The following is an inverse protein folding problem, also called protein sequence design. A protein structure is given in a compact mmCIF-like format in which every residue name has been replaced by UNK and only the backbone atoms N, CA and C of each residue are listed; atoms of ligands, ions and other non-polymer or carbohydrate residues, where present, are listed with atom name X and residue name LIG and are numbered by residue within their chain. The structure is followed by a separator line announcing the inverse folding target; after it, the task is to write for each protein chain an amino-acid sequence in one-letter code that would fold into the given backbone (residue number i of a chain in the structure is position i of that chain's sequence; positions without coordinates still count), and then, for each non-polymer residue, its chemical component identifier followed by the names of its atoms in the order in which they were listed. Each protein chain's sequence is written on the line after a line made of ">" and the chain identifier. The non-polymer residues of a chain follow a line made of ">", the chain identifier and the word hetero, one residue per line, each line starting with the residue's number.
data_IF_449510987636
#
_entry.id   IF_449510987636
#
_cell.length_a   1.000
_cell.length_b   1.000
_cell.length_c   1.000
_cell.angle_alpha   90.00
_cell.angle_beta   90.00
_cell.angle_gamma   90.00
#
_symmetry.space_group_name_H-M   'P 1'
#
loop_
_entity.id
_entity.type
_entity.pdbx_description
1 polymer ?
#
# COMPACT_ATOMS: atom_id res chain seq x y z
N UNK A 1 30.20 -41.71 36.87
CA UNK A 1 29.70 -40.72 36.41
C UNK A 1 29.48 -40.69 34.62
N UNK A 2 28.18 -41.43 34.46
CA UNK A 2 27.86 -41.97 32.91
C UNK A 2 26.42 -41.14 32.56
N UNK A 3 26.56 -39.99 31.76
CA UNK A 3 25.47 -39.75 31.21
C UNK A 3 25.05 -40.14 30.30
N UNK A 4 23.83 -40.88 29.97
CA UNK A 4 22.89 -41.24 28.79
C UNK A 4 22.52 -40.16 28.18
N UNK A 5 22.65 -39.85 27.02
CA UNK A 5 21.95 -39.37 25.98
C UNK A 5 21.05 -40.68 25.59
N UNK A 6 19.63 -39.80 25.74
CA UNK A 6 18.52 -40.36 25.27
C UNK A 6 18.09 -40.13 23.77
N UNK A 7 18.06 -40.65 22.66
CA UNK A 7 17.44 -40.28 21.15
C UNK A 7 16.05 -40.59 21.39
N UNK A 8 15.49 -39.44 20.58
CA UNK A 8 13.81 -38.84 20.78
C UNK A 8 13.49 -38.67 19.13
N UNK A 9 13.36 -39.92 18.33
CA UNK A 9 12.79 -39.85 17.57
C UNK A 9 10.86 -39.55 17.34
N UNK A 10 10.47 -38.86 16.45
CA UNK A 10 9.35 -38.45 15.80
C UNK A 10 8.99 -37.45 15.50
N UNK A 11 7.89 -37.28 14.22
CA UNK A 11 7.78 -37.72 12.66
C UNK A 11 7.57 -37.01 12.12
N UNK A 12 8.21 -36.81 10.80
CA UNK A 12 7.95 -36.33 9.83
C UNK A 12 6.54 -36.51 9.27
N UNK A 13 5.70 -35.09 9.39
CA UNK A 13 4.69 -35.02 8.94
C UNK A 13 4.55 -34.42 7.37
N UNK A 14 4.45 -34.75 6.16
CA UNK A 14 4.23 -34.54 4.85
C UNK A 14 2.29 -33.69 4.44
N UNK A 15 2.60 -32.46 4.81
CA UNK A 15 1.44 -31.93 4.00
C UNK A 15 1.45 -31.10 2.98
N UNK A 16 0.79 -31.96 1.96
CA UNK A 16 0.67 -31.47 0.42
C UNK A 16 -0.80 -30.47 0.56
N UNK A 17 -0.69 -29.59 -0.06
CA UNK A 17 -1.81 -28.88 -0.85
C UNK A 17 -3.05 -28.22 -0.09
N UNK A 18 -2.95 -27.18 -0.54
CA UNK A 18 -4.55 -26.04 -0.71
C UNK A 18 -5.25 -25.83 0.64
N UNK A 19 -5.60 -24.54 0.71
CA UNK A 19 -6.65 -23.89 1.36
C UNK A 19 -6.44 -23.63 2.68
N UNK A 20 -6.79 -22.51 2.99
CA UNK A 20 -6.68 -22.47 4.28
C UNK A 20 -7.92 -21.38 4.75
N UNK A 21 -9.05 -22.05 4.79
CA UNK A 21 -10.14 -21.73 5.16
C UNK A 21 -9.83 -20.64 7.12
N UNK A 22 -10.95 -19.18 7.12
CA UNK A 22 -11.27 -18.62 7.69
C UNK A 22 -10.99 -19.09 9.26
N UNK A 23 -10.80 -18.57 10.47
CA UNK A 23 -11.15 -18.66 12.20
C UNK A 23 -12.26 -17.84 12.54
N UNK A 24 -13.17 -18.50 13.40
CA UNK A 24 -14.32 -17.69 13.42
C UNK A 24 -14.76 -16.28 13.90
N UNK A 25 -15.78 -16.05 13.63
CA UNK A 25 -16.39 -14.72 14.15
C UNK A 25 -16.76 -14.88 15.74
N UNK A 26 -16.33 -13.93 16.16
CA UNK A 26 -16.74 -13.35 17.67
C UNK A 26 -18.47 -12.93 17.27
N UNK A 27 -19.55 -13.09 17.91
CA UNK A 27 -20.79 -12.43 18.04
C UNK A 27 -20.54 -11.01 17.85
N UNK A 28 -20.19 -10.01 16.95
CA UNK A 28 -21.10 -8.42 16.82
C UNK A 28 -22.43 -8.58 16.95
N UNK A 29 -23.51 -7.61 17.57
CA UNK A 29 -24.01 -7.32 17.09
C UNK A 29 -24.47 -6.90 16.06
N UNK A 30 -25.35 -7.76 14.83
CA UNK A 30 -25.75 -7.27 13.24
C UNK A 30 -26.79 -6.41 13.96
N UNK A 31 -26.80 -5.09 13.50
CA UNK A 31 -27.67 -4.16 13.37
C UNK A 31 -28.40 -4.28 11.42
N UNK A 32 -29.05 -4.87 11.34
CA UNK A 32 -29.51 -4.84 9.98
C UNK A 32 -30.25 -3.92 9.59
N UNK A 33 -30.03 -2.94 8.63
CA UNK A 33 -31.12 -1.70 8.39
C UNK A 33 -31.49 -1.99 6.91
N UNK A 34 -33.06 -2.73 7.28
CA UNK A 34 -33.82 -2.35 5.77
C UNK A 34 -33.93 -1.08 5.00
N UNK A 35 -32.93 -0.92 3.11
CA UNK A 35 -33.66 0.01 2.81
C UNK A 35 -33.76 -0.37 1.82
N UNK A 36 -35.45 -0.56 1.06
CA UNK A 36 -35.66 -0.51 -0.01
C UNK A 36 -36.02 0.47 -0.51
N UNK A 37 -35.16 1.26 -1.07
CA UNK A 37 -35.00 2.46 -1.99
C UNK A 37 -34.25 2.32 -3.13
N UNK A 38 -34.97 2.77 -4.47
CA UNK A 38 -33.77 3.11 -5.86
C UNK A 38 -33.36 4.55 -5.75
N UNK A 39 -32.07 4.16 -6.48
CA UNK A 39 -30.56 4.91 -6.36
C UNK A 39 -31.37 6.58 -6.98
N UNK A 40 -31.13 7.53 -7.12
CA UNK A 40 -31.07 8.71 -7.71
C UNK A 40 -30.43 8.74 -8.56
N UNK A 41 -30.06 9.68 -9.81
CA UNK A 41 -29.56 9.62 -11.17
C UNK A 41 -28.20 10.66 -10.35
N UNK A 42 -27.08 10.17 -11.12
CA UNK A 42 -25.82 10.74 -10.80
C UNK A 42 -25.22 11.98 -11.47
N UNK A 43 -24.63 12.86 -9.96
CA UNK A 43 -24.79 14.28 -11.13
C UNK A 43 -23.60 14.53 -11.69
N UNK A 44 -23.27 15.27 -12.79
CA UNK A 44 -22.10 15.74 -14.10
C UNK A 44 -21.06 15.91 -13.03
N UNK A 45 -19.74 16.00 -13.21
CA UNK A 45 -18.98 16.48 -12.19
C UNK A 45 -18.34 17.82 -12.96
N UNK A 46 -18.63 18.91 -11.73
CA UNK A 46 -17.88 19.91 -11.54
C UNK A 46 -16.60 20.49 -12.04
N UNK A 47 -16.03 21.14 -13.12
CA UNK A 47 -14.93 20.83 -13.40
C UNK A 47 -13.71 22.42 -13.07
N UNK A 48 -13.63 22.47 -11.54
CA UNK A 48 -12.88 23.21 -11.14
C UNK A 48 -13.13 23.73 -9.89
N UNK A 49 -12.34 23.01 -8.75
CA UNK A 49 -11.35 23.61 -7.36
C UNK A 49 -10.25 23.19 -7.27
N UNK A 50 -9.23 23.60 -7.51
CA UNK A 50 -7.55 24.39 -6.73
C UNK A 50 -8.67 24.38 -5.23
N UNK A 51 -8.03 23.81 -3.95
CA UNK A 51 -7.85 23.51 -2.32
C UNK A 51 -8.64 24.97 -1.86
N UNK A 52 -10.05 25.27 -1.97
CA UNK A 52 -10.64 26.30 -1.50
C UNK A 52 -10.94 25.46 0.27
N UNK A 53 -10.62 26.37 1.25
CA UNK A 53 -10.57 26.38 2.70
C UNK A 53 -12.05 25.90 2.68
N UNK A 54 -12.50 24.77 2.80
CA UNK A 54 -13.93 24.39 3.41
C UNK A 54 -13.81 25.11 4.75
N UNK A 55 -13.84 26.85 4.56
CA UNK A 55 -14.90 27.22 5.98
C UNK A 55 -16.26 27.14 5.49
N UNK A 56 -17.01 26.45 5.95
CA UNK A 56 -18.19 25.43 5.63
C UNK A 56 -18.98 26.15 7.58
N UNK A 57 -19.93 26.02 7.43
CA UNK A 57 -20.69 25.66 8.41
C UNK A 57 -20.35 24.89 9.18
N UNK A 58 -20.72 24.99 10.81
CA UNK A 58 -20.74 23.38 11.02
C UNK A 58 -21.46 22.22 10.93
N UNK A 59 -20.37 21.32 11.05
CA UNK A 59 -21.12 19.98 10.23
C UNK A 59 -21.79 19.34 11.25
N UNK A 60 -22.91 18.37 11.26
CA UNK A 60 -23.20 17.15 12.05
C UNK A 60 -22.42 16.72 12.29
N UNK A 61 -21.97 16.65 13.79
CA UNK A 61 -20.98 15.20 14.06
C UNK A 61 -21.30 14.02 14.31
N UNK A 62 -20.85 12.86 13.84
CA UNK A 62 -21.62 11.58 13.71
C UNK A 62 -20.41 10.53 14.38
N UNK A 63 -20.73 9.91 15.14
CA UNK A 63 -19.64 8.75 15.63
C UNK A 63 -19.84 7.50 15.78
N UNK A 64 -19.38 6.78 15.27
CA UNK A 64 -19.74 5.34 15.13
C UNK A 64 -18.51 4.45 15.88
N UNK A 65 -18.58 3.75 16.96
CA UNK A 65 -17.68 2.52 17.25
C UNK A 65 -17.95 1.35 16.75
N UNK A 66 -16.91 0.72 16.59
CA UNK A 66 -16.49 -0.78 15.82
C UNK A 66 -16.81 -0.80 14.44
N UNK A 67 -16.88 -1.81 14.17
CA UNK A 67 -16.54 -1.69 12.16
C UNK A 67 -17.95 -1.14 11.80
N UNK A 68 -17.45 -0.21 10.37
CA UNK A 68 -18.76 -0.41 9.66
C UNK A 68 -18.36 -1.06 8.49
N UNK A 69 -19.59 -2.49 8.08
CA UNK A 69 -19.57 -2.88 7.17
C UNK A 69 -20.86 -2.84 6.16
N UNK A 70 -20.63 -2.38 4.75
CA UNK A 70 -21.31 -1.82 3.85
C UNK A 70 -21.10 -3.19 3.24
N UNK A 71 -22.42 -3.56 2.66
CA UNK A 71 -22.98 -4.86 1.68
C UNK A 71 -23.66 -4.44 0.88
N UNK A 72 -24.87 -2.90 1.25
CA UNK A 72 -25.70 -2.72 0.39
C UNK A 72 -25.47 -1.09 0.13
N UNK A 73 -25.72 -0.21 -0.01
CA UNK A 73 -25.95 1.17 -0.27
C UNK A 73 -25.39 1.92 1.15
N UNK A 74 -24.63 2.60 1.44
CA UNK A 74 -24.09 3.70 2.42
C UNK A 74 -24.25 4.82 1.70
N UNK A 75 -24.47 5.75 2.53
CA UNK A 75 -24.26 7.42 2.03
C UNK A 75 -23.97 8.28 3.35
N UNK A 76 -22.22 8.82 3.36
CA UNK A 76 -22.26 9.55 4.50
C UNK A 76 -22.04 11.20 3.92
N UNK A 77 -22.98 12.00 4.16
CA UNK A 77 -22.76 13.29 3.55
C UNK A 77 -23.22 13.74 4.61
N UNK A 78 -22.99 15.54 3.68
CA UNK A 78 -22.41 16.68 4.83
C UNK A 78 -21.96 16.50 6.41
N UNK A 79 -21.14 16.01 6.22
CA UNK A 79 -20.87 15.50 7.88
C UNK A 79 -19.43 14.98 8.23
N UNK A 80 -19.12 15.14 9.86
CA UNK A 80 -18.19 15.12 10.42
C UNK A 80 -18.60 13.97 10.97
N UNK A 81 -17.85 12.34 9.87
CA UNK A 81 -18.00 10.97 10.99
C UNK A 81 -16.88 10.40 11.07
N UNK A 82 -17.23 10.40 12.41
CA UNK A 82 -15.67 9.74 13.09
C UNK A 82 -16.02 8.46 13.53
N UNK A 83 -14.53 7.36 12.95
CA UNK A 83 -14.99 6.12 12.84
C UNK A 83 -13.95 5.59 14.00
N UNK A 84 -14.13 4.92 14.60
CA UNK A 84 -13.53 4.12 15.94
C UNK A 84 -13.66 2.87 15.80
N UNK A 85 -13.02 2.20 14.48
CA UNK A 85 -12.93 0.83 14.11
C UNK A 85 -12.88 1.16 12.18
N UNK A 86 -12.65 -0.94 11.80
CA UNK A 86 -12.85 -0.40 10.57
C UNK A 86 -13.78 -0.14 9.36
N UNK A 87 -13.67 0.07 8.20
CA UNK A 87 -14.54 0.87 7.02
C UNK A 87 -14.54 -0.76 5.95
N UNK A 88 -15.41 -1.13 5.99
CA UNK A 88 -15.67 -2.50 4.71
C UNK A 88 -16.50 -2.33 3.87
N UNK A 89 -16.12 -2.38 3.09
CA UNK A 89 -17.31 -2.66 1.41
C UNK A 89 -17.24 -3.73 0.94
N UNK A 90 -18.01 -4.76 0.65
CA UNK A 90 -17.72 -5.81 0.49
C UNK A 90 -18.47 -6.16 -0.74
N UNK A 91 -18.50 -7.31 -1.41
CA UNK A 91 -19.39 -7.88 -2.40
C UNK A 91 -20.01 -7.14 -3.46
N UNK A 92 -20.83 -6.79 -3.55
CA UNK A 92 -21.81 -5.91 -4.06
C UNK A 92 -21.94 -4.14 -3.73
N UNK A 93 -21.34 -4.20 -2.10
CA UNK A 93 -21.59 -2.93 -1.65
C UNK A 93 -21.22 -1.88 -2.36
N UNK A 94 -22.26 -0.78 -1.76
CA UNK A 94 -21.48 0.91 -2.23
C UNK A 94 -21.67 1.55 -1.29
N UNK A 95 -20.32 2.15 -0.92
CA UNK A 95 -20.05 3.37 -0.23
C UNK A 95 -19.73 4.74 -0.91
N UNK A 96 -20.96 5.79 -0.77
CA UNK A 96 -20.75 6.99 -0.94
C UNK A 96 -19.99 7.75 0.04
N UNK A 97 -19.30 8.66 0.07
CA UNK A 97 -19.11 10.11 0.75
C UNK A 97 -19.34 10.83 0.05
N UNK A 98 -19.68 12.12 0.55
CA UNK A 98 -19.77 13.66 0.18
C UNK A 98 -19.93 14.27 0.75
N UNK A 99 -19.29 15.83 0.78
CA UNK A 99 -19.55 16.73 1.23
C UNK A 99 -19.14 16.37 2.67
N UNK A 100 -17.86 15.67 2.80
CA UNK A 100 -17.89 15.06 4.24
C UNK A 100 -16.53 15.01 4.99
N UNK A 101 -16.25 14.73 6.22
CA UNK A 101 -14.59 14.32 6.88
C UNK A 101 -14.68 13.11 7.46
N UNK A 102 -14.60 12.19 7.11
CA UNK A 102 -14.16 11.42 7.86
C UNK A 102 -12.78 11.04 8.59
N UNK A 103 -13.17 10.90 9.87
CA UNK A 103 -12.01 10.85 10.83
C UNK A 103 -11.83 9.40 11.28
N UNK A 104 -10.96 8.79 11.04
CA UNK A 104 -10.51 7.55 11.17
C UNK A 104 -9.98 7.53 12.77
N UNK A 105 -10.42 7.10 13.56
CA UNK A 105 -10.09 7.79 15.36
C UNK A 105 -9.34 6.25 15.68
N UNK A 106 -8.41 5.93 15.87
CA UNK A 106 -6.94 5.36 16.17
C UNK A 106 -6.04 5.44 17.60
N UNK A 107 -5.81 4.62 17.63
CA UNK A 107 -4.65 5.08 19.57
C UNK A 107 -3.46 4.69 18.63
N UNK A 108 -3.00 4.06 17.97
CA UNK A 108 -2.10 3.47 17.31
C UNK A 108 -2.24 3.21 15.68
N UNK A 109 -0.73 3.54 14.65
CA UNK A 109 -0.92 3.48 13.65
C UNK A 109 -1.06 2.18 12.94
N UNK A 110 -1.74 2.08 12.21
CA UNK A 110 -2.55 0.75 11.39
C UNK A 110 -3.28 -0.29 12.21
N UNK A 111 -3.85 0.54 13.68
CA UNK A 111 -5.09 -0.59 14.36
C UNK A 111 -6.34 -0.24 13.74
N UNK A 112 -6.61 0.24 12.73
CA UNK A 112 -7.82 0.13 11.65
C UNK A 112 -7.47 0.39 10.33
N UNK A 113 -8.31 -0.54 9.56
CA UNK A 113 -8.12 -0.32 8.11
C UNK A 113 -9.42 0.00 7.22
N UNK A 114 -9.28 0.59 5.73
CA UNK A 114 -10.48 0.86 5.22
C UNK A 114 -10.49 -0.66 4.05
N UNK A 115 -11.38 -1.19 3.70
CA UNK A 115 -11.32 -2.50 2.19
C UNK A 115 -12.27 -2.54 1.79
N UNK A 116 -12.23 -2.27 0.54
CA UNK A 116 -12.85 -2.28 -0.31
C UNK A 116 -12.63 -3.52 -1.31
N UNK A 117 -13.21 -4.72 -1.36
CA UNK A 117 -12.86 -5.99 -2.04
C UNK A 117 -14.00 -6.33 -3.14
N UNK A 118 -14.05 -7.58 -3.61
CA UNK A 118 -14.57 -8.26 -4.69
C UNK A 118 -15.63 -7.29 -6.03
N UNK A 119 -16.87 -6.75 -5.49
CA UNK A 119 -17.22 -6.48 -6.92
C UNK A 119 -17.68 -4.48 -5.95
N UNK A 120 -17.32 -4.21 -5.18
CA UNK A 120 -17.69 -3.41 -4.36
C UNK A 120 -16.74 -2.12 -4.75
N UNK A 121 -17.86 -0.82 -4.48
CA UNK A 121 -17.51 0.26 -4.73
C UNK A 121 -17.19 1.33 -4.02
N UNK A 122 -16.47 1.86 -4.11
CA UNK A 122 -16.10 3.14 -3.30
C UNK A 122 -15.94 4.55 -3.90
N UNK A 123 -16.95 5.06 -3.76
CA UNK A 123 -17.26 6.74 -4.54
C UNK A 123 -17.05 8.04 -3.77
N UNK A 124 -15.59 8.86 -3.43
CA UNK A 124 -16.00 9.81 -2.68
C UNK A 124 -15.29 10.79 -3.50
N UNK A 125 -16.41 11.99 -2.98
CA UNK A 125 -16.34 13.56 -3.47
C UNK A 125 -16.45 14.31 -2.49
N UNK A 126 -15.33 15.37 -2.95
CA UNK A 126 -15.13 16.90 -1.67
C UNK A 126 -15.42 16.06 -0.57
N UNK A 127 -14.29 15.01 -0.16
CA UNK A 127 -14.41 14.33 1.17
C UNK A 127 -12.79 14.88 1.81
N UNK A 128 -12.74 15.02 3.13
CA UNK A 128 -11.33 15.42 4.00
C UNK A 128 -11.41 13.90 4.56
N UNK A 129 -10.16 13.48 4.62
CA UNK A 129 -9.55 12.32 5.06
C UNK A 129 -8.87 12.85 6.79
N UNK A 130 -8.95 12.06 7.18
CA UNK A 130 -8.38 12.26 8.90
C UNK A 130 -7.91 11.15 9.69
N UNK A 131 -6.94 11.12 10.20
CA UNK A 131 -6.27 10.06 10.79
C UNK A 131 -5.52 10.21 12.21
N UNK A 132 -5.45 11.62 12.78
CA UNK A 132 -4.57 12.56 13.59
C UNK A 132 -3.13 12.40 13.29
N UNK A 133 -2.71 12.24 12.25
CA UNK A 133 -1.35 12.05 11.93
C UNK A 133 -0.59 10.83 11.86
N UNK A 134 -1.64 9.53 12.38
CA UNK A 134 -1.25 8.00 12.10
C UNK A 134 -1.37 7.29 11.06
N UNK A 135 -0.82 6.33 10.59
CA UNK A 135 -0.90 5.79 9.53
C UNK A 135 -2.46 4.61 9.07
N UNK A 136 -2.80 5.05 8.25
CA UNK A 136 -3.97 4.39 8.44
C UNK A 136 -4.08 4.15 6.84
N UNK A 137 -4.53 2.41 6.44
CA UNK A 137 -4.66 1.73 5.08
C UNK A 137 -5.86 1.72 4.71
N UNK A 138 -5.86 2.03 3.15
CA UNK A 138 -7.05 1.76 2.55
C UNK A 138 -6.50 0.45 1.75
N UNK A 139 -7.20 -0.07 1.56
CA UNK A 139 -7.09 -1.24 0.42
C UNK A 139 -7.96 -1.91 -0.31
N UNK A 140 -7.68 -1.60 -1.63
CA UNK A 140 -8.70 -2.59 -2.99
C UNK A 140 -8.12 -2.94 -3.32
N UNK A 141 -9.23 -4.48 -3.48
CA UNK A 141 -8.94 -5.50 -4.21
C UNK A 141 -9.67 -5.97 -5.02
N UNK A 142 -9.38 -7.24 -5.44
CA UNK A 142 -10.40 -8.21 -6.77
C UNK A 142 -10.93 -6.93 -7.88
N UNK A 143 -12.13 -7.01 -7.85
CA UNK A 143 -12.58 -5.95 -9.34
C UNK A 143 -13.43 -4.55 -8.20
N UNK A 144 -12.83 -4.25 -7.43
CA UNK A 144 -13.38 -3.16 -6.51
C UNK A 144 -12.89 -1.91 -7.65
N UNK A 145 -14.11 -0.91 -7.63
CA UNK A 145 -14.01 0.36 -7.92
C UNK A 145 -14.03 1.73 -7.13
N UNK A 146 -12.79 2.17 -7.49
CA UNK A 146 -12.86 3.46 -6.42
C UNK A 146 -13.03 4.84 -7.05
N UNK A 147 -13.83 5.55 -7.10
CA UNK A 147 -13.49 6.84 -7.58
C UNK A 147 -13.45 7.92 -6.29
N UNK A 148 -12.37 8.70 -6.76
CA UNK A 148 -11.90 9.37 -5.46
C UNK A 148 -11.54 11.04 -6.37
N UNK A 149 -12.93 12.09 -5.78
CA UNK A 149 -13.02 13.40 -6.55
C UNK A 149 -13.03 14.52 -5.57
N UNK A 150 -11.67 15.69 -5.69
CA UNK A 150 -12.10 16.66 -4.50
C UNK A 150 -11.35 15.99 -3.66
N UNK A 151 -10.52 14.91 -3.07
CA UNK A 151 -10.90 14.27 -2.25
C UNK A 151 -9.19 14.61 -1.59
N UNK A 152 -8.92 15.21 -0.18
CA UNK A 152 -7.70 15.15 0.44
C UNK A 152 -7.55 15.11 1.75
N UNK A 153 -6.14 14.44 2.25
CA UNK A 153 -5.70 13.61 3.22
C UNK A 153 -5.42 15.01 4.15
N UNK A 154 -5.03 14.57 5.49
CA UNK A 154 -4.14 15.56 6.27
C UNK A 154 -2.76 16.09 5.96
N UNK A 155 -2.25 14.37 5.06
CA UNK A 155 -0.56 14.72 4.27
C UNK A 155 -0.94 14.12 2.84
N UNK A 156 -0.47 14.03 1.90
CA UNK A 156 -0.36 13.44 0.60
C UNK A 156 -0.37 12.08 0.61
N UNK A 157 -0.11 11.54 1.74
CA UNK A 157 0.38 10.08 1.65
C UNK A 157 -0.12 9.20 2.76
N UNK A 158 -1.24 10.05 4.02
CA UNK A 158 -1.49 9.82 4.90
C UNK A 158 -3.21 10.38 5.07
N UNK A 159 -4.16 9.09 4.32
CA UNK A 159 -3.82 7.58 4.76
C UNK A 159 -3.47 7.25 3.18
N UNK A 160 -3.31 6.20 3.49
CA UNK A 160 -1.91 5.26 2.66
C UNK A 160 -2.98 4.27 1.75
N UNK A 161 -2.74 4.80 0.41
CA UNK A 161 -3.72 3.25 -0.25
C UNK A 161 -3.25 2.07 -1.39
N UNK A 162 -3.43 1.25 -1.06
CA UNK A 162 -2.90 0.02 -2.18
C UNK A 162 -4.01 -0.33 -2.85
N UNK A 163 -3.66 -1.00 -4.18
CA UNK A 163 -4.37 -1.65 -5.04
C UNK A 163 -3.93 -2.83 -5.57
N UNK A 164 -4.25 -3.69 -5.53
CA UNK A 164 -4.06 -5.29 -6.45
C UNK A 164 -5.43 -5.96 -7.10
N UNK A 165 -5.26 -7.00 -7.91
CA UNK A 165 -6.20 -7.92 -8.20
C UNK A 165 -7.14 -7.69 -8.99
N UNK A 166 -7.33 -6.56 -9.85
CA UNK A 166 -8.16 -6.55 -10.98
C UNK A 166 -9.16 -5.10 -10.94
N UNK A 167 -8.32 -4.19 -9.56
CA UNK A 167 -8.87 -2.87 -9.37
C UNK A 167 -8.57 -1.56 -10.28
N UNK A 168 -10.24 -0.77 -9.98
CA UNK A 168 -10.31 0.43 -11.22
C UNK A 168 -9.81 1.63 -10.60
N UNK A 169 -9.22 2.26 -10.57
CA UNK A 169 -9.41 3.62 -9.27
C UNK A 169 -9.42 5.24 -10.65
N UNK A 170 -10.22 6.08 -10.39
CA UNK A 170 -10.12 6.91 -11.01
C UNK A 170 -10.12 8.24 -10.03
N UNK A 171 -9.33 8.93 -10.12
CA UNK A 171 -8.87 9.69 -9.69
C UNK A 171 -8.60 12.00 -9.82
N UNK A 172 -9.50 12.42 -9.26
CA UNK A 172 -9.92 13.72 -9.50
C UNK A 172 -9.42 14.61 -8.77
N UNK A 173 -9.16 15.91 -9.26
CA UNK A 173 -9.20 16.89 -8.26
C UNK A 173 -8.15 16.74 -7.00
N UNK A 174 -7.71 15.68 -6.84
CA UNK A 174 -7.13 15.00 -5.55
C UNK A 174 -6.04 14.95 -5.01
N UNK A 175 -5.62 14.96 -4.10
CA UNK A 175 -4.23 14.23 -3.09
C UNK A 175 -4.27 13.15 -2.65
N UNK A 176 -3.45 12.36 -3.45
CA UNK A 176 -3.79 10.90 -3.12
C UNK A 176 -2.11 10.20 -3.12
N UNK A 177 -2.21 9.36 -2.13
CA UNK A 177 -0.64 8.72 -2.10
C UNK A 177 -1.07 6.59 -1.99
N UNK A 178 -0.66 6.02 -3.56
CA UNK A 178 -1.54 4.87 -4.06
C UNK A 178 -0.05 4.09 -4.50
N UNK A 179 -0.28 3.01 -3.55
CA UNK A 179 0.54 1.36 -4.10
C UNK A 179 -0.25 0.78 -5.14
N UNK A 180 0.68 0.65 -6.29
CA UNK A 180 -0.26 -0.25 -7.17
C UNK A 180 0.58 -1.61 -7.43
N UNK A 181 -0.33 -2.46 -7.53
CA UNK A 181 0.22 -4.22 -7.51
C UNK A 181 -0.26 -4.99 -8.71
N UNK A 182 0.30 -6.20 -8.77
CA UNK A 182 -0.69 -6.80 -10.01
C UNK A 182 -1.43 -6.22 -11.53
N UNK A 183 -2.82 -6.48 -11.34
CA UNK A 183 -3.53 -5.54 -12.25
C UNK A 183 -4.19 -4.66 -11.87
N UNK A 184 -3.73 -3.30 -11.67
CA UNK A 184 -4.47 -2.31 -11.44
C UNK A 184 -4.60 -1.62 -12.53
N UNK A 185 -5.75 -0.31 -12.59
CA UNK A 185 -5.92 0.35 -13.81
C UNK A 185 -6.07 1.93 -12.90
N UNK A 186 -5.64 2.81 -13.11
CA UNK A 186 -5.80 3.87 -12.24
C UNK A 186 -5.23 5.24 -13.68
N UNK A 187 -6.22 5.92 -13.62
CA UNK A 187 -7.01 7.19 -14.18
C UNK A 187 -6.95 8.44 -13.34
N UNK A 188 -6.32 9.45 -13.59
CA UNK A 188 -5.60 10.39 -12.59
C UNK A 188 -6.02 12.07 -13.79
N UNK A 189 -6.59 12.97 -12.99
CA UNK A 189 -6.93 14.35 -13.62
C UNK A 189 -6.38 15.28 -13.07
N UNK A 190 -5.53 16.17 -13.23
CA UNK A 190 -5.44 17.64 -11.90
C UNK A 190 -5.32 17.16 -10.99
N UNK A 191 -4.92 16.01 -10.28
CA UNK A 191 -4.51 15.48 -9.45
C UNK A 191 -2.44 15.76 -8.59
N UNK A 192 -2.73 15.67 -7.10
CA UNK A 192 -0.99 15.56 -6.65
C UNK A 192 -1.18 14.52 -6.25
N UNK A 193 0.05 13.72 -6.59
CA UNK A 193 0.06 12.07 -7.00
C UNK A 193 1.37 11.66 -5.99
N UNK A 194 1.14 10.63 -5.28
CA UNK A 194 2.40 9.45 -5.13
C UNK A 194 2.12 8.40 -5.61
N UNK A 195 3.04 7.75 -5.89
CA UNK A 195 2.83 6.43 -6.71
C UNK A 195 3.69 5.25 -6.19
N UNK A 196 3.25 4.21 -5.72
CA UNK A 196 4.65 3.22 -4.97
C UNK A 196 4.01 2.39 -6.48
N UNK A 197 5.23 1.46 -6.73
CA UNK A 197 4.95 0.12 -7.98
C UNK A 197 5.55 -0.99 -7.45
N UNK A 198 4.98 -1.68 -7.33
CA UNK A 198 5.28 -3.19 -6.66
C UNK A 198 5.64 -3.94 -8.10
N UNK A 199 7.03 -4.26 -8.21
CA UNK A 199 7.25 -4.85 -9.80
C UNK A 199 7.43 -6.44 -9.23
N UNK A 200 6.88 -7.09 -9.64
CA UNK A 200 7.15 -8.63 -9.56
C UNK A 200 7.13 -9.76 -11.33
N UNK A 201 7.97 -10.01 -11.67
CA UNK A 201 8.71 -10.93 -12.72
C UNK A 201 8.15 -9.97 -13.85
N UNK A 202 8.83 -8.56 -14.01
CA UNK A 202 8.94 -7.21 -14.53
C UNK A 202 10.49 -7.31 -15.07
N UNK A 203 10.27 -6.91 -16.36
CA UNK A 203 11.70 -6.38 -17.14
C UNK A 203 11.64 -5.24 -18.03
N UNK A 204 12.52 -4.43 -17.90
CA UNK A 204 11.76 -3.11 -18.43
C UNK A 204 13.23 -2.20 -17.82
N UNK A 205 12.41 -1.09 -18.84
CA UNK A 205 13.39 0.34 -18.40
C UNK A 205 12.05 1.32 -18.37
N UNK A 206 12.27 2.61 -17.23
CA UNK A 206 11.50 2.79 -16.81
C UNK A 206 11.98 4.26 -16.76
N UNK A 207 11.34 6.10 -16.95
CA UNK A 207 11.74 7.19 -16.76
C UNK A 207 10.24 7.82 -15.99
N UNK A 208 10.31 8.07 -15.08
CA UNK A 208 8.96 8.27 -13.64
C UNK A 208 9.25 9.68 -13.30
N UNK A 209 8.25 10.28 -13.90
CA UNK A 209 8.48 12.00 -14.24
C UNK A 209 8.17 13.00 -12.85
N UNK A 210 9.11 13.79 -12.34
CA UNK A 210 8.73 14.90 -11.37
C UNK A 210 8.20 15.49 -11.28
N UNK A 211 7.46 16.20 -10.77
CA UNK A 211 6.57 17.39 -10.68
C UNK A 211 5.88 17.66 -11.84
N UNK A 212 5.12 18.56 -12.34
CA UNK A 212 3.70 18.74 -13.26
C UNK A 212 4.09 17.94 -14.63
N UNK A 213 2.59 17.02 -15.05
CA UNK A 213 3.32 16.03 -16.51
C UNK A 213 1.88 15.52 -16.55
N UNK A 214 2.06 14.83 -17.75
CA UNK A 214 1.30 13.46 -18.14
C UNK A 214 1.64 12.53 -18.31
N UNK A 215 1.11 11.57 -17.68
CA UNK A 215 2.25 10.17 -18.38
C UNK A 215 1.06 9.07 -18.27
N UNK A 216 1.49 8.54 -19.69
CA UNK A 216 0.93 7.07 -20.55
C UNK A 216 1.44 6.19 -19.94
N UNK A 217 1.63 5.02 -18.92
CA UNK A 217 2.11 3.89 -19.00
C UNK A 217 1.83 2.67 -18.79
N UNK A 218 1.37 1.64 -19.51
CA UNK A 218 1.48 0.35 -19.00
C UNK A 218 2.57 -0.63 -18.82
N UNK A 219 2.62 -1.49 -17.92
CA UNK A 219 3.75 -2.27 -17.00
C UNK A 219 3.20 -3.37 -16.98
N UNK A 220 3.74 -4.39 -17.73
CA UNK A 220 3.39 -6.02 -17.53
C UNK A 220 4.49 -6.64 -16.30
N UNK A 221 3.25 -7.02 -15.38
CA UNK A 221 3.77 -7.21 -14.08
C UNK A 221 3.01 -9.05 -13.87
N UNK A 222 4.84 -9.74 -14.51
CA UNK A 222 4.07 -10.98 -14.75
C UNK A 222 2.97 -11.51 -15.69
N UNK A 223 2.04 -12.55 -15.36
CA UNK A 223 0.72 -12.26 -16.09
C UNK A 223 -0.21 -11.06 -16.08
N UNK A 224 0.33 -10.02 -15.24
CA UNK A 224 -0.90 -9.10 -14.59
C UNK A 224 -0.88 -8.00 -15.88
N UNK A 225 -0.93 -6.41 -15.65
CA UNK A 225 -0.75 -5.79 -16.24
C UNK A 225 -1.19 -4.35 -15.24
N UNK A 226 -0.19 -3.47 -14.93
CA UNK A 226 -0.49 -2.40 -14.11
C UNK A 226 -0.53 -1.13 -15.43
N UNK A 227 -1.80 0.09 -15.32
CA UNK A 227 -2.22 1.02 -16.06
C UNK A 227 -2.56 2.07 -15.57
N UNK A 228 -1.26 2.87 -16.32
CA UNK A 228 -1.69 4.53 -15.07
C UNK A 228 -1.66 5.15 -16.60
N UNK A 229 -2.59 6.54 -16.31
CA UNK A 229 -2.77 6.95 -17.27
C UNK A 229 -3.26 8.49 -16.43
N UNK A 230 -2.11 9.32 -16.55
CA UNK A 230 -2.33 10.58 -15.85
C UNK A 230 -2.33 11.82 -16.38
N UNK A 231 -3.20 13.04 -16.64
CA UNK A 231 -3.26 14.21 -17.47
C UNK A 231 -3.58 15.27 -16.45
N UNK A 232 -2.43 16.63 -16.59
CA UNK A 232 -2.23 17.62 -16.01
C UNK A 232 -1.82 17.40 -14.28
N UNK A 233 -1.15 16.23 -13.74
CA UNK A 233 -1.30 16.10 -12.28
C UNK A 233 0.27 15.88 -11.84
N UNK A 234 0.55 16.24 -11.28
CA UNK A 234 1.88 16.63 -10.20
C UNK A 234 2.38 15.86 -9.60
N UNK A 235 3.30 14.86 -9.74
CA UNK A 235 3.93 13.82 -9.13
C UNK A 235 5.25 14.34 -8.26
N UNK A 236 4.73 14.33 -7.03
CA UNK A 236 5.05 14.63 -5.87
C UNK A 236 6.36 13.61 -5.70
N UNK A 237 6.08 12.65 -5.25
CA UNK A 237 6.92 11.26 -4.97
C UNK A 237 6.97 9.92 -5.67
N UNK A 238 7.67 8.90 -6.21
CA UNK A 238 7.70 7.85 -6.44
C UNK A 238 8.50 7.03 -5.43
N UNK A 239 7.65 5.97 -5.45
CA UNK A 239 8.51 4.05 -5.13
C UNK A 239 8.09 3.23 -5.75
N UNK A 240 9.16 2.38 -5.65
CA UNK A 240 8.98 0.85 -6.33
C UNK A 240 9.40 0.36 -5.48
N UNK A 241 8.94 -1.53 -5.13
CA UNK A 241 9.59 -2.44 -4.57
C UNK A 241 9.61 -3.40 -5.68
N UNK A 242 11.13 -4.12 -5.91
CA UNK A 242 11.35 -5.15 -6.98
C UNK A 242 11.01 -6.09 -5.86
N UNK A 243 10.13 -7.32 -7.02
CA UNK A 243 9.88 -8.67 -6.11
C UNK A 243 10.27 -9.57 -7.28
N UNK A 244 10.32 -10.84 -6.73
CA UNK A 244 10.53 -12.07 -7.54
C UNK A 244 10.78 -11.83 -9.17
N UNK A 245 12.13 -12.16 -9.75
CA UNK A 245 12.47 -12.16 -10.96
C UNK A 245 12.54 -10.43 -11.45
N UNK A 246 12.11 -9.68 -11.05
CA UNK A 246 12.64 -8.55 -11.69
C UNK A 246 13.71 -7.91 -11.93
N UNK A 247 13.99 -7.15 -13.23
CA UNK A 247 15.16 -6.88 -14.00
C UNK A 247 15.07 -5.67 -14.28
N UNK A 248 15.25 -4.40 -13.30
CA UNK A 248 14.36 -2.97 -14.03
C UNK A 248 15.35 -1.86 -14.07
N UNK A 249 15.30 -1.16 -15.28
CA UNK A 249 16.33 0.16 -15.18
C UNK A 249 15.65 1.39 -15.14
N UNK A 250 16.08 2.01 -13.61
CA UNK A 250 15.17 3.28 -14.02
C UNK A 250 16.18 4.81 -14.17
N UNK A 251 15.70 5.61 -15.34
CA UNK A 251 16.51 6.37 -16.04
C UNK A 251 16.19 8.02 -15.63
N UNK A 252 16.51 8.78 -15.17
CA UNK A 252 16.34 10.22 -14.75
C UNK A 252 15.37 10.40 -13.91
N UNK A 253 15.02 9.54 -12.89
CA UNK A 253 13.96 9.46 -12.20
C UNK A 253 14.78 10.09 -10.75
N UNK A 254 13.24 9.83 -9.42
CA UNK A 254 13.69 10.05 -7.86
C UNK A 254 12.95 9.23 -7.60
N UNK A 255 12.99 8.68 -6.85
CA UNK A 255 11.99 7.99 -5.70
C UNK A 255 12.68 6.82 -4.92
N UNK A 256 11.90 6.47 -4.12
CA UNK A 256 12.07 5.55 -3.29
C UNK A 256 12.47 4.22 -3.70
N UNK A 257 13.10 3.33 -2.71
CA UNK A 257 13.64 1.84 -3.66
C UNK A 257 13.70 1.06 -2.48
N UNK A 258 12.33 -0.21 -2.87
CA UNK A 258 12.28 -1.16 -2.13
C UNK A 258 13.22 -2.76 -2.33
N UNK A 259 13.61 -3.61 -2.15
CA UNK A 259 13.68 -5.01 -2.75
C UNK A 259 13.38 -6.09 -2.01
N UNK A 260 13.03 -6.83 -2.21
CA UNK A 260 12.32 -8.02 -1.77
C UNK A 260 13.44 -9.38 -1.28
N UNK A 261 14.08 -9.56 -0.78
CA UNK A 261 14.66 -11.06 -1.02
C UNK A 261 13.38 -12.65 -0.19
N UNK A 262 13.63 -13.65 -0.94
CA UNK A 262 12.44 -14.67 -0.52
C UNK A 262 11.54 -14.27 -0.80
N UNK A 263 10.77 -13.71 -1.72
CA UNK A 263 9.56 -13.76 -2.39
C UNK A 263 9.04 -14.41 -3.36
N UNK A 264 10.78 -15.34 -3.69
CA UNK A 264 10.39 -16.39 -4.59
C UNK A 264 10.35 -17.82 -3.54
N UNK A 265 8.56 -18.45 -3.22
CA UNK A 265 8.51 -19.21 -2.38
C UNK A 265 9.05 -20.40 -2.31
N UNK A 266 9.57 -20.65 -3.91
CA UNK A 266 10.23 -21.86 -3.98
C UNK A 266 11.25 -22.21 -3.66
N UNK A 267 12.11 -20.76 -3.74
CA UNK A 267 13.37 -20.82 -3.11
C UNK A 267 13.78 -20.16 -1.74
N UNK A 268 13.72 -21.41 -0.58
CA UNK A 268 13.29 -20.98 1.04
C UNK A 268 15.45 -20.43 1.25
N UNK A 269 15.20 -19.80 2.21
CA UNK A 269 16.78 -19.53 2.41
C UNK A 269 17.50 -18.85 1.91
N UNK A 270 17.07 -17.22 0.89
CA UNK A 270 18.08 -16.74 0.16
C UNK A 270 18.97 -15.55 1.32
N UNK A 271 20.48 -16.01 0.93
CA UNK A 271 20.75 -14.89 1.68
C UNK A 271 21.77 -13.85 0.88
N UNK A 272 21.22 -12.30 1.32
CA UNK A 272 22.12 -11.32 0.61
C UNK A 272 22.79 -9.63 1.58
N UNK A 273 23.16 -9.83 0.94
CA UNK A 273 24.40 -9.31 1.90
C UNK A 273 24.40 -7.63 0.98
N UNK A 274 24.21 -6.53 1.46
CA UNK A 274 24.09 -5.01 0.11
C UNK A 274 24.84 -4.22 1.37
N UNK A 275 25.29 -3.17 1.08
CA UNK A 275 26.16 -2.04 1.62
C UNK A 275 26.03 -0.62 0.74
N UNK A 276 26.05 0.23 1.60
CA UNK A 276 26.43 1.73 1.02
C UNK A 276 25.45 2.47 0.34
N UNK A 277 23.87 1.62 0.24
CA UNK A 277 22.64 2.08 -0.02
C UNK A 277 22.24 3.71 0.68
N UNK A 278 22.98 4.69 -0.11
CA UNK A 278 22.69 6.01 0.04
C UNK A 278 21.54 6.71 0.10
N UNK A 279 21.34 7.73 0.66
CA UNK A 279 20.25 8.26 -0.04
C UNK A 279 20.99 10.22 -1.19
N UNK A 280 20.84 9.53 -2.57
CA UNK A 280 22.00 10.74 -3.02
C UNK A 280 21.28 10.12 -4.94
N UNK A 281 22.17 10.87 -5.73
CA UNK A 281 22.28 11.18 -6.96
C UNK A 281 23.09 9.45 -7.37
N UNK A 282 22.21 8.83 -8.09
CA UNK A 282 23.32 7.56 -8.70
C UNK A 282 23.27 7.54 -10.52
N UNK A 283 24.40 8.23 -11.12
CA UNK A 283 25.01 8.39 -12.19
C UNK A 283 24.75 7.03 -12.86
N UNK A 284 25.56 5.74 -12.61
CA UNK A 284 24.99 4.66 -12.88
C UNK A 284 25.34 3.95 -11.77
N UNK A 285 24.64 2.90 -11.31
CA UNK A 285 24.77 1.76 -10.24
C UNK A 285 23.81 1.06 -10.75
N UNK A 286 24.36 -0.66 -10.37
CA UNK A 286 23.82 -1.60 -10.53
C UNK A 286 23.66 -2.49 -8.85
N UNK A 287 22.65 -3.14 -8.63
CA UNK A 287 22.15 -3.84 -7.37
C UNK A 287 21.94 -5.43 -7.67
N UNK A 288 22.26 -5.99 -7.66
CA UNK A 288 21.44 -7.41 -7.44
C UNK A 288 21.11 -7.76 -6.12
N UNK A 289 20.06 -8.45 -5.90
CA UNK A 289 19.32 -8.43 -4.57
C UNK A 289 18.52 -9.77 -4.74
N UNK A 290 19.19 -10.80 -4.26
CA UNK A 290 18.45 -12.29 -4.46
C UNK A 290 18.15 -12.20 -5.92
N UNK A 291 16.67 -12.22 -6.64
CA UNK A 291 15.88 -13.01 -8.07
C UNK A 291 15.91 -11.60 -8.38
N UNK A 292 16.16 -10.38 -7.88
CA UNK A 292 15.77 -9.00 -8.11
C UNK A 292 17.32 -8.52 -8.65
N UNK A 293 17.39 -7.10 -9.91
CA UNK A 293 18.29 -6.95 -10.66
C UNK A 293 17.65 -5.60 -10.81
N UNK A 294 18.64 -4.47 -10.22
CA UNK A 294 18.29 -3.02 -9.95
C UNK A 294 19.34 -2.18 -10.88
N UNK A 295 19.32 -1.29 -12.36
CA UNK A 295 19.91 -0.24 -12.88
C UNK A 295 19.20 0.97 -12.55
N UNK A 296 20.69 1.82 -12.23
CA UNK A 296 20.06 3.11 -12.04
C UNK A 296 20.61 3.89 -12.92
N UNK A 297 20.16 4.94 -13.40
CA UNK A 297 20.91 5.75 -14.31
C UNK A 297 20.30 7.36 -14.23
N UNK A 298 21.59 7.90 -13.98
CA UNK A 298 21.02 9.23 -13.75
C UNK A 298 19.68 9.66 -12.28
N UNK A 299 19.65 8.67 -11.42
CA UNK A 299 18.32 8.71 -11.07
C UNK A 299 18.55 8.86 -9.47
N UNK A 300 17.72 9.82 -8.62
CA UNK A 300 17.78 10.42 -7.24
C UNK A 300 17.03 9.48 -6.29
N UNK A 301 17.87 8.56 -5.22
CA UNK A 301 17.47 7.45 -4.55
C UNK A 301 17.15 8.38 -3.09
N UNK A 302 15.80 8.59 -2.90
CA UNK A 302 15.49 9.43 -1.63
C UNK A 302 15.68 8.89 -0.38
N UNK A 303 15.09 7.13 -0.51
CA UNK A 303 15.74 6.36 0.44
C UNK A 303 15.88 4.58 0.08
N UNK A 304 15.90 3.73 1.12
CA UNK A 304 15.90 2.37 0.69
C UNK A 304 15.16 1.51 1.71
N UNK A 305 14.61 0.51 1.00
CA UNK A 305 14.05 0.20 1.66
C UNK A 305 14.10 -1.78 1.12
N UNK A 306 15.30 -1.96 1.79
CA UNK A 306 15.71 -3.99 1.32
C UNK A 306 14.90 -4.59 2.77
N UNK A 307 13.77 -5.60 2.29
CA UNK A 307 13.20 -6.22 3.11
C UNK A 307 13.18 -7.86 2.99
N UNK A 308 13.06 -8.61 3.60
CA UNK A 308 12.93 -10.10 3.64
C UNK A 308 11.96 -10.66 4.04
N UNK A 309 11.74 -11.87 3.18
CA UNK A 309 10.50 -12.76 3.44
C UNK A 309 11.16 -14.30 3.15
N UNK A 310 10.26 -15.77 3.60
CA UNK A 310 10.96 -16.80 3.36
C UNK A 310 11.37 -17.25 3.97
N UNK A 311 12.43 -16.81 5.08
CA UNK A 311 13.32 -17.39 5.94
C UNK A 311 15.01 -16.59 5.22
N UNK A 312 14.39 -15.80 4.14
CA UNK A 312 15.77 -14.98 3.69
C UNK A 312 16.57 -14.49 5.16
N UNK A 313 17.72 -14.60 4.85
CA UNK A 313 18.95 -13.79 5.65
C UNK A 313 19.43 -12.38 5.02
N UNK A 314 18.95 -10.95 5.41
CA UNK A 314 19.25 -10.04 4.66
C UNK A 314 20.54 -9.27 5.97
N UNK A 315 21.37 -9.20 5.31
CA UNK A 315 22.50 -8.08 6.26
C UNK A 315 22.70 -6.68 5.08
N UNK A 316 22.17 -5.91 6.13
CA UNK A 316 22.54 -4.42 5.26
C UNK A 316 23.42 -3.62 6.25
N UNK A 317 24.26 -2.58 5.40
CA UNK A 317 25.55 -2.34 6.50
C UNK A 317 25.82 -0.62 5.84
N UNK A 318 26.53 0.31 6.41
CA UNK A 318 26.79 1.79 5.39
C UNK A 318 25.44 2.45 4.65
N UNK A 319 24.09 1.66 5.02
CA UNK A 319 23.20 2.77 4.56
C UNK A 319 22.06 3.43 5.18
N UNK A 320 21.54 4.52 4.16
CA UNK A 320 20.28 5.14 4.67
C UNK A 320 19.18 4.43 4.33
N UNK A 321 18.62 4.05 5.22
CA UNK A 321 17.43 3.32 5.13
C UNK A 321 16.33 4.69 5.38
N UNK A 322 14.79 4.01 4.93
CA UNK A 322 13.57 4.86 5.69
C UNK A 322 13.15 3.84 6.59
N UNK A 323 12.30 2.84 5.85
CA UNK A 323 11.09 2.06 7.22
C UNK A 323 11.71 0.62 6.91
N UNK A 324 11.82 -0.28 8.01
CA UNK A 324 11.82 -1.49 7.61
C UNK A 324 10.68 -2.45 8.41
N UNK A 325 9.45 -1.89 7.12
CA UNK A 325 8.24 -2.66 7.80
C UNK A 325 7.84 -3.79 7.40
N UNK A 326 8.01 -4.12 6.11
CA UNK A 326 7.24 -4.69 5.21
C UNK A 326 8.03 -6.30 5.07
N UNK A 327 8.67 -6.66 6.11
CA UNK A 327 9.57 -8.38 6.75
C UNK A 327 8.51 -9.04 7.14
N UNK A 328 9.04 -10.49 6.63
CA UNK A 328 7.91 -11.56 7.07
C UNK A 328 8.57 -12.61 7.19
N UNK A 329 7.98 -13.68 7.07
CA UNK A 329 7.99 -15.32 7.44
C UNK A 329 9.00 -15.38 8.55
N UNK A 330 10.06 -16.40 8.56
CA UNK A 330 11.12 -16.49 9.42
C UNK A 330 12.26 -15.60 9.17
N UNK A 331 12.14 -14.60 8.20
CA UNK A 331 13.31 -13.91 7.76
C UNK A 331 14.47 -13.08 8.77
N UNK A 332 15.96 -13.18 8.90
CA UNK A 332 16.68 -12.76 9.49
C UNK A 332 17.53 -11.15 9.18
N UNK A 333 16.65 -10.38 9.73
CA UNK A 333 17.54 -9.14 9.02
C UNK A 333 18.37 -8.51 10.40
N UNK A 334 19.88 -7.90 9.90
CA UNK A 334 20.93 -8.11 9.93
C UNK A 334 21.49 -6.38 9.75
N UNK A 335 21.38 -4.92 10.44
CA UNK A 335 21.85 -3.76 10.12
C UNK A 335 22.55 -3.16 11.31
N UNK A 336 23.68 -2.81 9.96
CA UNK A 336 25.10 -2.65 10.75
C UNK A 336 25.09 -0.90 10.55
N UNK A 337 25.77 0.10 11.12
CA UNK A 337 26.57 1.20 10.73
C UNK A 337 25.22 2.42 9.90
N UNK A 338 24.24 1.68 9.68
CA UNK A 338 23.10 1.94 9.14
C UNK A 338 21.73 3.13 9.80
N UNK A 339 21.27 4.08 9.17
CA UNK A 339 20.06 4.91 9.66
C UNK A 339 18.54 4.05 9.62
N UNK A 340 17.94 4.18 10.35
CA UNK A 340 16.54 3.91 10.11
C UNK A 340 15.59 4.70 10.99
N UNK A 341 14.24 4.95 10.98
CA UNK A 341 13.49 5.53 11.71
C UNK A 341 12.51 4.13 12.39
N UNK A 342 11.92 3.03 11.60
CA UNK A 342 11.18 2.02 12.43
C UNK A 342 11.55 0.65 11.48
N UNK A 343 11.48 0.20 12.52
CA UNK A 343 11.71 -1.27 12.43
C UNK A 343 10.07 -2.73 12.48
N UNK A 344 9.49 -3.09 11.66
CA UNK A 344 8.17 -3.97 11.95
C UNK A 344 8.52 -5.61 12.23
N UNK A 345 8.36 -6.40 12.87
CA UNK A 345 7.90 -7.79 12.60
C UNK A 345 6.50 -8.12 12.27
N UNK A 346 6.52 -8.27 10.92
CA UNK A 346 4.88 -8.77 10.80
C UNK A 346 4.41 -9.87 11.28
N UNK A 347 5.65 -11.13 11.48
CA UNK A 347 5.57 -12.55 11.49
C UNK A 347 6.91 -12.83 12.61
N UNK A 348 7.56 -14.27 12.55
CA UNK A 348 8.82 -14.55 13.24
C UNK A 348 10.01 -13.83 12.47
N UNK A 349 10.08 -12.57 12.23
CA UNK A 349 11.15 -11.90 11.74
C UNK A 349 12.29 -11.73 12.82
N UNK A 350 13.09 -11.83 12.94
CA UNK A 350 14.46 -11.47 13.66
C UNK A 350 15.20 -10.30 13.16
N UNK A 351 14.79 -9.03 13.81
CA UNK A 351 15.99 -8.10 13.70
C UNK A 351 17.07 -7.74 14.50
N UNK A 352 18.41 -7.85 13.62
CA UNK A 352 19.72 -7.52 14.60
C UNK A 352 20.19 -6.25 14.24
N UNK A 353 20.17 -5.44 15.36
CA UNK A 353 20.62 -4.27 14.96
C UNK A 353 21.93 -3.72 16.07
N UNK A 354 23.12 -3.27 14.85
CA UNK A 354 24.45 -2.75 15.80
C UNK A 354 24.81 -1.33 15.16
N UNK A 355 25.52 -0.76 16.31
CA UNK A 355 26.02 0.73 15.46
C UNK A 355 25.16 1.77 14.73
N UNK A 356 23.47 1.54 14.96
CA UNK A 356 22.82 2.15 13.76
C UNK A 356 21.54 2.80 14.70
#
# INVERSE_FOLDING_TARGET
>A
MGLRAVAILLPLVLLSGCVADRPAANDAEIMQVDTSGTAPPEPEPDAGAASRPMAGKPRPNIYHDGDLIVTGYKLINGSRFTLKGSLIVNGSGRLAVRDAELVFAQDYSQQHTLRVKDDAVLDMQDARLTTDGKWFNFNYQDRAQVRLVGVHGEDCCIPWHSSGDNVKVTIANSTVGLTLSQNASVTTDNSSLFFELVLSNVTGAYRLPKGASSLSMDIKNGDNLMRIRATNSYFSHWGTTLDQYSDVTFSDSALTIGMNAGSDWTRPDPVVKVRGLKAKAYQDFSLAFDTNRLRLINTTVTSWYPQGWNNASVEIADSDLADLQFNGGSAAITVRNSSMSIAIARQDVTYRIYDS
#
